data_IF_981326727346
#
_entry.id   IF_981326727346
#
_cell.length_a   1.000
_cell.length_b   1.000
_cell.length_c   1.000
_cell.angle_alpha   90.00
_cell.angle_beta   90.00
_cell.angle_gamma   90.00
#
_symmetry.space_group_name_H-M   'P 1'
#
loop_
_entity.id
_entity.type
_entity.pdbx_description
1 polymer ?
#
# COMPACT_ATOMS: atom_id res chain seq x y z
N UNK A 1 -13.03 -8.68 3.83
CA UNK A 1 -11.87 -9.20 4.02
C UNK A 1 -11.87 -10.67 3.64
N UNK A 2 -10.94 -11.36 2.74
CA UNK A 2 -11.06 -13.29 3.02
C UNK A 2 -9.69 -13.41 3.91
N UNK A 3 -10.56 -14.79 4.41
CA UNK A 3 -8.85 -15.63 4.80
C UNK A 3 -9.47 -16.44 4.73
N UNK A 4 -8.33 -17.83 4.40
CA UNK A 4 -8.57 -19.16 4.19
C UNK A 4 -7.80 -19.86 5.37
N UNK A 5 -8.61 -20.49 6.21
CA UNK A 5 -8.13 -21.19 7.70
C UNK A 5 -6.87 -22.04 7.48
N UNK A 6 -6.93 -22.76 6.55
CA UNK A 6 -6.57 -24.20 6.22
C UNK A 6 -4.52 -23.55 5.51
N UNK A 7 -4.57 -22.28 5.70
CA UNK A 7 -3.75 -21.40 4.87
C UNK A 7 -3.25 -21.97 3.18
N UNK A 8 -4.47 -22.08 2.64
CA UNK A 8 -4.30 -22.98 1.43
C UNK A 8 -4.64 -21.64 0.18
N UNK A 9 -4.07 -21.85 -0.74
CA UNK A 9 -3.84 -20.59 -1.74
C UNK A 9 -5.16 -20.61 -2.68
N UNK A 10 -5.38 -19.53 -3.04
CA UNK A 10 -6.69 -18.86 -3.71
C UNK A 10 -6.77 -17.97 -4.38
N UNK A 11 -7.14 -17.73 -5.69
CA UNK A 11 -7.25 -17.02 -6.48
C UNK A 11 -8.06 -15.84 -5.87
N UNK A 12 -7.20 -14.98 -4.84
CA UNK A 12 -8.05 -13.82 -3.85
C UNK A 12 -7.99 -12.58 -4.88
N UNK A 13 -7.45 -12.18 -5.43
CA UNK A 13 -7.51 -11.49 -6.88
C UNK A 13 -9.09 -11.23 -7.08
N UNK A 14 -9.69 -12.59 -7.85
CA UNK A 14 -10.87 -12.32 -8.39
C UNK A 14 -11.63 -12.64 -7.40
N UNK A 15 -11.56 -13.15 -5.95
CA UNK A 15 -12.64 -13.29 -5.15
C UNK A 15 -12.84 -11.76 -4.04
N UNK A 16 -11.58 -10.90 -4.11
CA UNK A 16 -11.55 -9.99 -3.19
C UNK A 16 -12.11 -8.72 -4.59
N UNK A 17 -12.27 -9.00 -5.72
CA UNK A 17 -12.73 -8.42 -6.69
C UNK A 17 -14.47 -8.50 -6.90
N UNK A 18 -14.80 -9.57 -6.84
CA UNK A 18 -16.35 -10.12 -6.40
C UNK A 18 -16.94 -9.23 -5.34
N UNK A 19 -16.49 -9.26 -4.65
CA UNK A 19 -16.86 -8.69 -3.19
C UNK A 19 -16.95 -7.16 -3.20
N UNK A 20 -15.92 -6.40 -3.79
CA UNK A 20 -15.41 -4.96 -3.74
C UNK A 20 -16.48 -5.01 -4.72
N UNK A 21 -16.92 -5.44 -5.60
CA UNK A 21 -17.87 -4.74 -6.50
C UNK A 21 -19.21 -5.29 -6.71
N UNK A 22 -19.54 -5.67 -6.12
CA UNK A 22 -20.80 -5.91 -5.37
C UNK A 22 -21.07 -4.93 -4.51
N UNK A 23 -19.98 -4.19 -3.60
CA UNK A 23 -20.23 -3.05 -2.66
C UNK A 23 -19.70 -1.77 -3.79
N UNK A 24 -19.51 -1.56 -5.03
CA UNK A 24 -19.74 -0.12 -5.83
C UNK A 24 -20.67 1.02 -5.59
N UNK A 25 -21.78 0.45 -5.35
CA UNK A 25 -22.85 1.37 -4.80
C UNK A 25 -22.62 2.60 -3.70
N UNK A 26 -21.86 1.74 -3.14
CA UNK A 26 -21.34 2.41 -1.70
C UNK A 26 -19.84 3.26 -1.65
N UNK A 27 -19.21 3.33 -2.97
CA UNK A 27 -18.24 3.77 -3.34
C UNK A 27 -17.33 2.98 -4.31
N UNK A 28 -17.58 4.16 -5.10
CA UNK A 28 -17.19 4.28 -6.88
C UNK A 28 -16.23 4.27 -6.97
N UNK A 29 -15.46 5.95 -5.88
CA UNK A 29 -14.38 6.51 -6.63
C UNK A 29 -12.91 5.98 -6.51
N UNK A 30 -12.77 5.27 -5.79
CA UNK A 30 -11.25 4.41 -5.57
C UNK A 30 -11.33 3.03 -5.45
N UNK A 31 -11.06 1.75 -5.57
CA UNK A 31 -10.58 0.90 -5.35
C UNK A 31 -9.21 0.87 -4.38
N UNK A 32 -9.17 -0.06 -3.12
CA UNK A 32 -7.94 -0.60 -2.87
C UNK A 32 -7.86 -2.20 -2.39
N UNK A 33 -7.27 -2.92 -2.11
CA UNK A 33 -6.41 -4.47 -2.18
C UNK A 33 -4.98 -4.01 -1.09
N UNK A 34 -5.24 -4.88 -0.44
CA UNK A 34 -4.27 -5.61 0.50
C UNK A 34 -4.33 -6.79 0.10
N UNK A 35 -3.60 -7.75 -0.38
CA UNK A 35 -3.54 -8.85 -0.65
C UNK A 35 -1.83 -9.78 -0.41
N UNK A 36 -2.44 -11.03 0.24
CA UNK A 36 -1.59 -11.82 0.95
C UNK A 36 -0.95 -12.96 0.11
N UNK A 37 0.01 -12.80 -0.80
CA UNK A 37 0.46 -13.65 -1.43
C UNK A 37 1.11 -15.14 -0.98
N UNK A 38 1.12 -16.21 -2.05
CA UNK A 38 2.04 -17.11 -1.30
C UNK A 38 3.39 -16.66 -1.24
N UNK A 39 3.70 -15.58 -1.38
CA UNK A 39 5.07 -14.76 -1.29
C UNK A 39 6.10 -15.52 -1.78
N UNK A 40 6.89 -15.26 -3.02
CA UNK A 40 8.29 -15.37 -3.17
C UNK A 40 8.83 -14.84 -2.25
N UNK A 41 8.46 -14.07 -1.19
CA UNK A 41 8.80 -14.13 0.31
C UNK A 41 8.99 -15.25 0.95
N UNK A 42 8.93 -16.36 0.53
CA UNK A 42 8.97 -17.54 1.25
C UNK A 42 10.51 -17.87 0.77
N UNK A 43 11.29 -17.39 -0.18
CA UNK A 43 12.80 -16.85 -0.20
C UNK A 43 13.90 -16.18 0.69
N UNK A 44 13.07 -15.41 1.50
CA UNK A 44 13.41 -14.28 1.98
C UNK A 44 13.41 -13.00 1.51
N UNK A 45 12.87 -12.90 0.20
CA UNK A 45 12.49 -11.64 -0.67
C UNK A 45 11.40 -11.24 -0.39
N UNK A 46 11.53 -9.66 -0.69
CA UNK A 46 10.59 -8.46 -0.54
C UNK A 46 9.67 -8.20 -1.88
N UNK A 47 8.35 -7.65 -1.53
CA UNK A 47 8.08 -6.99 -2.84
C UNK A 47 7.82 -5.72 -2.44
N UNK A 48 8.07 -4.61 -3.38
CA UNK A 48 7.75 -3.41 -3.12
C UNK A 48 6.86 -2.71 -4.32
N UNK A 49 5.62 -2.36 -4.01
CA UNK A 49 4.70 -1.25 -4.48
C UNK A 49 4.61 -0.01 -4.43
N UNK A 50 5.34 0.82 -5.42
CA UNK A 50 5.27 1.78 -5.41
C UNK A 50 4.20 2.51 -6.73
N UNK A 51 4.66 4.04 -6.55
CA UNK A 51 3.78 4.96 -7.99
C UNK A 51 4.42 6.30 -7.66
N UNK A 52 4.71 6.94 -9.40
CA UNK A 52 5.75 7.58 -9.57
C UNK A 52 4.52 9.05 -9.84
N UNK A 53 3.16 8.45 -9.67
CA UNK A 53 1.83 10.20 -10.61
C UNK A 53 0.70 8.58 -10.02
N UNK A 54 -0.30 9.74 -10.33
CA UNK A 54 -1.38 9.43 -10.28
C UNK A 54 -2.19 9.33 -11.38
N UNK A 55 -3.25 8.55 -11.52
CA UNK A 55 -4.17 8.12 -12.14
C UNK A 55 -4.39 9.43 -13.18
N UNK A 56 -5.20 10.91 -12.59
CA UNK A 56 -5.01 12.04 -12.50
C UNK A 56 -3.91 12.95 -12.45
N UNK A 57 -2.63 12.91 -12.42
CA UNK A 57 -2.14 13.65 -12.64
C UNK A 57 -2.05 13.81 -13.98
N UNK A 58 -1.58 15.18 -14.25
CA UNK A 58 -1.51 15.89 -15.54
C UNK A 58 -0.28 15.18 -16.63
N UNK A 59 -0.69 14.60 -17.94
CA UNK A 59 0.01 14.21 -18.73
C UNK A 59 0.52 15.38 -19.48
N UNK A 60 1.77 15.51 -19.47
CA UNK A 60 2.70 17.04 -19.99
C UNK A 60 3.68 16.27 -21.27
N UNK A 61 3.95 16.74 -21.91
CA UNK A 61 4.91 16.51 -22.81
C UNK A 61 6.34 15.38 -22.14
N UNK A 62 7.15 15.79 -20.94
CA UNK A 62 7.75 15.50 -20.38
C UNK A 62 7.55 13.87 -19.43
N UNK A 63 5.63 14.19 -19.55
CA UNK A 63 5.67 13.52 -17.95
C UNK A 63 6.10 11.52 -18.60
N UNK A 64 6.12 10.93 -19.80
CA UNK A 64 6.90 9.76 -19.71
C UNK A 64 8.46 9.61 -19.43
N UNK A 65 8.87 10.28 -19.89
CA UNK A 65 10.27 10.97 -19.63
C UNK A 65 10.67 11.02 -18.37
N UNK A 66 10.02 11.21 -17.56
CA UNK A 66 9.78 12.53 -16.12
C UNK A 66 9.69 10.75 -14.74
N UNK A 67 8.74 9.99 -15.48
CA UNK A 67 8.43 8.60 -15.09
C UNK A 67 9.86 7.73 -15.08
N UNK A 68 10.40 7.67 -16.67
CA UNK A 68 11.74 6.64 -16.59
C UNK A 68 12.35 6.94 -16.04
N UNK A 69 12.90 8.73 -15.71
CA UNK A 69 14.21 8.74 -15.20
C UNK A 69 13.50 8.62 -13.59
N UNK A 70 12.62 8.62 -12.81
CA UNK A 70 12.30 8.65 -11.46
C UNK A 70 12.17 7.30 -11.58
N UNK A 71 11.96 6.32 -12.17
CA UNK A 71 11.77 4.87 -12.27
C UNK A 71 13.37 4.11 -12.18
N UNK A 72 14.34 4.91 -12.53
CA UNK A 72 15.67 4.85 -12.81
C UNK A 72 16.33 5.02 -11.80
N UNK A 73 15.93 6.07 -10.90
CA UNK A 73 16.74 6.29 -9.73
C UNK A 73 16.21 5.62 -8.55
N UNK A 74 14.60 5.53 -8.66
CA UNK A 74 14.28 3.98 -7.85
C UNK A 74 15.13 2.91 -7.44
N UNK A 75 15.27 2.39 -9.04
CA UNK A 75 16.79 0.89 -9.58
C UNK A 75 17.49 1.56 -8.30
N UNK A 76 18.35 2.38 -8.68
CA UNK A 76 19.48 2.80 -8.22
C UNK A 76 19.68 3.13 -6.83
N UNK A 77 18.47 3.44 -6.44
CA UNK A 77 18.77 3.61 -4.48
C UNK A 77 18.67 2.65 -4.12
N UNK A 78 17.92 1.67 -4.31
CA UNK A 78 17.82 0.16 -3.93
C UNK A 78 19.59 -0.67 -4.27
N UNK A 79 19.60 -0.98 -5.08
CA UNK A 79 20.90 -0.96 -5.42
C UNK A 79 22.04 -0.33 -4.72
N UNK A 80 21.81 0.95 -4.64
CA UNK A 80 22.94 1.71 -3.59
C UNK A 80 22.76 1.38 -1.65
N UNK A 81 21.68 1.15 -1.82
CA UNK A 81 21.59 0.04 -0.43
C UNK A 81 21.72 -1.12 -0.20
N UNK A 82 22.36 -2.02 -1.02
CA UNK A 82 22.82 -2.85 -1.40
C UNK A 82 21.46 -4.23 -1.50
N UNK A 83 20.43 -3.44 -2.09
CA UNK A 83 19.17 -4.55 -2.72
C UNK A 83 19.76 -5.17 -4.07
N UNK A 84 19.23 -6.62 -3.94
CA UNK A 84 19.30 -7.30 -5.33
C UNK A 84 18.26 -7.52 -5.73
N UNK A 85 17.84 -6.49 -6.83
CA UNK A 85 16.79 -6.14 -7.40
C UNK A 85 16.36 -7.71 -8.01
N UNK A 86 15.66 -8.32 -8.81
CA UNK A 86 15.21 -9.58 -9.28
C UNK A 86 14.43 -9.16 -10.37
N UNK A 87 13.44 -8.40 -10.65
CA UNK A 87 12.50 -7.99 -10.97
C UNK A 87 11.43 -7.04 -11.62
N UNK A 88 11.22 -6.07 -11.99
CA UNK A 88 10.73 -4.67 -12.06
C UNK A 88 9.40 -4.72 -13.10
N UNK A 89 8.17 -5.24 -12.77
CA UNK A 89 7.09 -5.48 -13.36
C UNK A 89 6.37 -3.38 -13.30
N UNK A 90 6.15 -2.82 -14.74
CA UNK A 90 5.12 -1.90 -14.82
C UNK A 90 3.93 -2.30 -14.76
N UNK A 91 2.74 -1.86 -13.70
CA UNK A 91 1.80 -2.41 -14.00
C UNK A 91 0.71 -1.77 -14.54
N UNK A 92 1.33 -0.06 -14.62
CA UNK A 92 0.27 1.10 -15.10
C UNK A 92 1.21 1.83 -16.08
N UNK A 93 1.02 2.84 -16.38
CA UNK A 93 2.21 3.66 -16.72
C UNK A 93 3.08 4.50 -15.92
N UNK A 94 2.61 4.36 -14.35
CA UNK A 94 2.77 5.22 -13.11
C UNK A 94 3.12 4.61 -11.80
N UNK A 95 2.87 3.17 -12.02
CA UNK A 95 2.43 2.12 -11.04
C UNK A 95 3.91 0.88 -11.06
N UNK A 96 4.52 0.42 -10.11
CA UNK A 96 6.02 -0.53 -10.27
C UNK A 96 5.27 -1.28 -9.37
N UNK A 97 5.78 -2.51 -9.53
CA UNK A 97 5.76 -3.95 -8.75
C UNK A 97 7.27 -4.07 -8.54
N UNK A 98 8.03 -4.42 -7.51
CA UNK A 98 10.09 -4.43 -7.56
C UNK A 98 9.61 -5.56 -6.57
N UNK A 99 10.23 -6.76 -7.14
CA UNK A 99 10.88 -7.73 -5.89
C UNK A 99 12.25 -7.80 -6.11
N UNK A 100 13.13 -8.13 -5.12
CA UNK A 100 14.52 -8.07 -3.98
C UNK A 100 14.93 -8.21 -3.22
N UNK A 101 15.91 -9.13 -3.28
CA UNK A 101 16.38 -9.60 -1.67
C UNK A 101 16.96 -8.35 -1.26
N UNK A 102 16.92 -8.39 0.17
CA UNK A 102 17.39 -7.40 1.00
C UNK A 102 17.40 -7.66 2.72
N UNK A 103 18.44 -7.67 3.20
CA UNK A 103 18.60 -7.74 4.62
C UNK A 103 18.66 -6.81 5.87
N UNK A 104 18.51 -4.73 5.14
CA UNK A 104 19.20 -4.05 5.68
C UNK A 104 17.44 -3.57 6.32
N UNK A 105 17.78 -2.11 6.87
CA UNK A 105 16.73 -1.48 7.72
C UNK A 105 15.72 -0.98 6.44
N UNK A 106 14.35 -1.62 6.38
CA UNK A 106 12.79 -1.86 5.51
C UNK A 106 12.67 -0.03 5.80
N UNK A 107 12.54 0.51 7.15
CA UNK A 107 12.25 2.38 7.04
C UNK A 107 13.42 3.17 6.76
N UNK A 108 14.99 2.97 6.27
CA UNK A 108 15.70 3.34 5.75
C UNK A 108 15.80 3.41 4.21
N UNK A 109 15.19 2.08 3.21
CA UNK A 109 15.14 2.05 2.32
C UNK A 109 14.04 2.75 1.81
N UNK A 110 12.58 1.99 2.44
CA UNK A 110 11.17 3.21 2.09
C UNK A 110 11.78 4.74 2.10
N UNK A 111 12.12 5.30 3.12
CA UNK A 111 12.18 6.64 3.30
C UNK A 111 13.43 7.41 1.97
N UNK A 112 14.29 6.53 1.41
CA UNK A 112 15.20 6.75 0.46
C UNK A 112 14.30 6.56 -0.64
N UNK A 113 13.52 5.94 -0.99
CA UNK A 113 13.00 6.10 -2.09
C UNK A 113 11.68 6.58 -2.48
N UNK A 114 10.94 7.44 -1.42
CA UNK A 114 10.21 8.58 -0.97
C UNK A 114 10.87 9.75 -1.00
N UNK A 115 12.22 9.86 -0.91
CA UNK A 115 13.11 11.00 -0.87
C UNK A 115 12.72 11.47 -2.63
N UNK A 116 12.57 10.67 -3.32
CA UNK A 116 12.53 10.78 -4.86
C UNK A 116 11.17 11.82 -4.76
N UNK A 117 10.70 13.08 -5.79
CA UNK A 117 9.57 13.69 -6.06
C UNK A 117 8.57 13.18 -6.61
N UNK A 118 7.16 12.92 -6.48
CA UNK A 118 6.10 12.07 -6.59
C UNK A 118 6.31 10.71 -6.14
N UNK A 119 7.28 9.73 -5.59
CA UNK A 119 7.03 8.42 -5.83
C UNK A 119 6.57 8.19 -3.97
N UNK A 120 5.75 7.52 -4.15
CA UNK A 120 4.72 7.25 -2.98
C UNK A 120 5.26 5.43 -3.06
N UNK A 121 5.60 4.85 -1.72
CA UNK A 121 6.03 3.76 -1.58
C UNK A 121 4.25 2.71 -0.42
N UNK A 122 3.44 2.35 -1.39
CA UNK A 122 2.00 1.78 -1.42
C UNK A 122 2.61 0.70 -0.14
N UNK A 123 3.31 -0.51 -0.80
CA UNK A 123 3.55 -1.30 0.13
C UNK A 123 5.17 -1.91 0.51
N UNK A 124 5.87 -2.38 1.29
CA UNK A 124 7.06 -3.16 1.62
C UNK A 124 6.50 -4.51 2.14
N UNK A 125 7.06 -5.26 1.84
CA UNK A 125 6.66 -6.79 2.51
C UNK A 125 7.45 -7.85 1.83
N UNK A 126 6.87 -8.82 2.24
CA UNK A 126 7.20 -10.35 2.00
C UNK A 126 6.10 -10.67 1.42
N UNK A 127 5.21 -10.91 1.80
CA UNK A 127 3.61 -11.44 0.93
C UNK A 127 2.62 -9.92 1.08
N UNK A 128 2.70 -9.25 1.70
CA UNK A 128 1.92 -7.86 1.38
C UNK A 128 1.86 -7.14 -0.02
N UNK A 129 1.29 -7.07 -0.28
CA UNK A 129 0.70 -6.42 -1.61
C UNK A 129 0.19 -5.10 -1.58
N UNK A 130 -0.26 -4.00 -1.96
CA UNK A 130 -1.05 -2.78 -1.67
C UNK A 130 -1.48 -2.42 -3.36
N UNK A 131 -2.27 -2.83 -3.70
CA UNK A 131 -3.07 -2.36 -5.49
C UNK A 131 -4.08 -1.12 -4.62
N UNK A 132 -4.14 0.05 -4.84
CA UNK A 132 -4.86 1.08 -4.63
C UNK A 132 -4.84 1.97 -5.79
N UNK A 133 -6.47 2.43 -6.71
CA UNK A 133 -6.48 3.29 -7.87
C UNK A 133 -7.62 4.20 -7.39
N UNK A 134 -8.16 4.93 -8.45
CA UNK A 134 -9.15 5.42 -9.07
C UNK A 134 -10.33 4.63 -9.75
N UNK A 135 -11.35 4.63 -10.03
CA UNK A 135 -12.38 3.54 -10.27
C UNK A 135 -13.21 2.65 -9.32
N UNK A 136 -13.49 1.93 -9.88
CA UNK A 136 -14.59 0.72 -9.11
C UNK A 136 -13.62 -0.74 -9.38
N UNK A 137 -13.81 -1.64 -8.69
CA UNK A 137 -13.12 -3.09 -8.31
C UNK A 137 -12.55 -3.44 -9.50
N UNK A 138 -13.74 -3.42 -10.52
CA UNK A 138 -13.54 -4.05 -11.87
C UNK A 138 -12.17 -3.66 -12.53
N UNK A 139 -12.28 -2.32 -12.47
CA UNK A 139 -11.74 -1.06 -13.22
C UNK A 139 -10.46 -1.54 -12.61
N UNK A 140 -9.60 -2.01 -11.30
CA UNK A 140 -8.43 -1.71 -10.85
C UNK A 140 -7.66 -3.11 -10.97
N UNK A 141 -8.96 -4.11 -10.69
CA UNK A 141 -8.90 -5.65 -11.20
C UNK A 141 -8.03 -5.59 -12.53
N UNK A 142 -8.58 -5.10 -13.71
CA UNK A 142 -7.96 -5.37 -14.72
C UNK A 142 -7.02 -4.52 -15.38
N UNK A 143 -7.02 -3.49 -14.61
CA UNK A 143 -5.59 -2.63 -14.94
C UNK A 143 -4.42 -3.16 -14.04
N UNK A 144 -4.16 -3.56 -12.72
CA UNK A 144 -3.02 -4.00 -12.34
C UNK A 144 -3.48 -5.87 -12.60
N UNK A 145 -4.20 -6.65 -13.31
CA UNK A 145 -4.20 -7.66 -13.67
C UNK A 145 -3.76 -8.74 -12.51
N UNK A 146 -5.17 -8.38 -11.52
CA UNK A 146 -4.77 -8.93 -10.54
C UNK A 146 -5.89 -10.18 -10.14
N UNK A 147 -6.55 -10.83 -11.51
CA UNK A 147 -6.89 -12.22 -11.52
C UNK A 147 -5.58 -13.61 -11.92
N UNK A 148 -4.62 -12.69 -11.81
CA UNK A 148 -3.28 -13.88 -11.72
C UNK A 148 -2.74 -13.26 -10.32
N UNK A 149 -3.42 -13.45 -8.99
CA UNK A 149 -2.78 -12.89 -7.94
C UNK A 149 -3.57 -14.16 -6.86
N UNK A 150 -2.87 -14.88 -6.57
CA UNK A 150 -3.03 -15.84 -5.79
C UNK A 150 -2.50 -15.91 -4.53
N UNK A 151 -3.18 -16.16 -3.40
CA UNK A 151 -2.90 -16.04 -1.71
C UNK A 151 -3.86 -16.53 -0.88
N UNK A 152 -3.44 -16.23 0.51
CA UNK A 152 -4.27 -16.85 1.64
C UNK A 152 -5.29 -16.06 2.24
N UNK A 153 -4.79 -15.06 1.92
CA UNK A 153 -5.87 -13.91 2.26
C UNK A 153 -5.95 -12.59 1.89
N UNK A 154 -6.95 -11.76 2.13
CA UNK A 154 -6.39 -10.33 1.68
C UNK A 154 -7.89 -9.42 2.50
N UNK A 155 -7.59 -7.77 2.41
CA UNK A 155 -8.91 -6.78 2.83
C UNK A 155 -8.39 -5.94 1.79
N UNK A 156 -9.73 -5.14 1.89
CA UNK A 156 -10.11 -4.37 0.53
C UNK A 156 -11.40 -3.03 1.27
N UNK A 157 -11.08 -2.32 0.27
CA UNK A 157 -11.89 -1.06 0.57
C UNK A 157 -12.49 -0.80 -0.87
N UNK A 158 -13.61 0.21 -0.86
CA UNK A 158 -14.01 0.60 -1.67
C UNK A 158 -14.39 2.46 -1.24
N UNK A 159 -14.13 3.06 -1.74
CA UNK A 159 -14.41 4.72 -0.98
C UNK A 159 -15.25 5.54 -2.37
N UNK A 160 -16.17 6.50 -1.59
CA UNK A 160 -16.62 7.57 -1.19
C UNK A 160 -16.36 8.40 -1.39
N UNK A 161 -15.67 9.47 -1.99
CA UNK A 161 -15.35 10.78 -1.71
C UNK A 161 -16.02 12.03 -1.31
N UNK A 162 -16.28 12.08 0.17
CA UNK A 162 -17.33 13.12 0.23
C UNK A 162 -17.19 14.16 0.60
N UNK A 163 -16.02 15.12 0.98
CA UNK A 163 -15.38 16.14 1.55
C UNK A 163 -13.68 16.49 0.72
N UNK A 164 -13.51 15.81 0.54
CA UNK A 164 -12.10 15.99 0.09
C UNK A 164 -12.01 15.43 -1.54
N UNK A 165 -10.67 16.13 -2.34
CA UNK A 165 -10.50 15.54 -3.73
C UNK A 165 -10.44 14.32 -3.46
N UNK A 166 -10.92 13.43 -4.50
CA UNK A 166 -10.33 11.93 -5.15
C UNK A 166 -9.01 12.05 -5.72
N UNK A 167 -8.49 11.70 -4.38
CA UNK A 167 -7.39 11.29 -4.54
C UNK A 167 -6.74 9.84 -4.33
N UNK A 168 -5.56 8.98 -4.91
CA UNK A 168 -5.15 7.67 -4.37
C UNK A 168 -4.68 8.04 -2.85
N UNK A 169 -4.22 8.70 -2.31
CA UNK A 169 -2.95 8.86 -1.25
C UNK A 169 -4.57 8.62 -0.26
N UNK A 170 -5.34 9.24 -0.35
CA UNK A 170 -6.79 9.03 0.89
C UNK A 170 -7.44 7.46 0.69
N UNK A 171 -6.98 6.92 -0.52
CA UNK A 171 -7.72 5.72 -0.90
C UNK A 171 -7.12 4.24 0.29
N UNK A 172 -8.21 3.52 0.81
CA UNK A 172 -7.60 2.58 1.31
C UNK A 172 -7.12 1.28 0.58
N UNK A 173 -6.37 0.33 1.19
CA UNK A 173 -5.50 0.43 2.32
C UNK A 173 -4.72 1.20 2.68
N UNK A 174 -4.07 1.28 3.81
CA UNK A 174 -2.77 1.97 4.73
C UNK A 174 -1.71 0.47 4.85
N UNK A 175 -0.36 1.13 4.55
CA UNK A 175 0.14 0.14 5.02
C UNK A 175 0.90 0.96 6.32
N UNK A 176 1.17 -0.48 7.37
CA UNK A 176 1.61 0.45 8.80
C UNK A 176 3.28 0.44 8.82
N UNK A 177 3.44 1.44 7.74
CA UNK A 177 5.13 1.86 7.84
C UNK A 177 6.05 2.13 9.17
N UNK A 178 6.48 1.59 9.22
CA UNK A 178 7.70 0.73 8.24
C UNK A 178 7.39 -1.03 7.98
N UNK A 179 6.46 -1.54 8.77
CA UNK A 179 6.31 -2.90 9.37
C UNK A 179 5.85 -3.78 7.98
N UNK A 180 6.81 -4.70 7.84
CA UNK A 180 6.31 -5.52 6.52
C UNK A 180 4.92 -6.45 6.59
N UNK A 181 4.43 -6.32 6.10
CA UNK A 181 2.55 -7.17 5.74
C UNK A 181 1.79 -6.87 7.12
N UNK A 182 2.09 -5.13 7.23
CA UNK A 182 0.53 -5.40 7.80
C UNK A 182 0.48 -3.77 7.65
N UNK A 183 -1.47 -4.05 6.95
CA UNK A 183 -2.19 -3.18 6.59
C UNK A 183 -3.21 -3.04 6.81
N UNK A 184 -4.10 -2.15 6.67
CA UNK A 184 -5.27 -1.52 8.01
C UNK A 184 -6.45 -0.81 6.26
N UNK A 185 -7.63 -1.09 6.57
CA UNK A 185 -8.72 -0.62 6.06
C UNK A 185 -9.53 -0.56 7.30
N UNK A 186 -10.79 1.03 7.31
CA UNK A 186 -11.40 1.24 8.43
C UNK A 186 -12.30 2.26 7.30
N UNK A 187 -13.71 1.52 8.04
CA UNK A 187 -15.01 2.27 7.23
C UNK A 187 -15.50 3.14 8.92
N UNK A 188 -15.49 3.94 8.88
CA UNK A 188 -15.99 5.32 10.55
C UNK A 188 -14.98 6.12 10.08
N UNK A 189 -15.25 6.95 10.76
CA UNK A 189 -14.52 8.30 11.57
C UNK A 189 -14.26 8.30 12.85
N UNK A 190 -12.85 8.70 12.81
CA UNK A 190 -12.05 9.46 14.26
C UNK A 190 -12.38 10.36 14.70
N UNK A 191 -13.13 10.68 15.75
CA UNK A 191 -13.86 11.58 16.69
C UNK A 191 -12.90 12.53 16.76
N UNK A 192 -11.44 11.84 17.06
CA UNK A 192 -10.20 12.69 18.19
C UNK A 192 -9.09 12.37 16.94
N UNK A 193 -9.00 12.85 15.21
CA UNK A 193 -8.14 12.76 14.89
C UNK A 193 -7.22 13.91 15.08
N UNK A 194 -7.99 14.73 15.16
CA UNK A 194 -6.43 16.21 15.51
C UNK A 194 -5.70 16.17 16.63
N UNK A 195 -6.30 15.33 17.10
CA UNK A 195 -5.48 15.36 18.92
C UNK A 195 -4.25 14.14 18.47
N UNK A 196 -4.93 13.00 17.95
CA UNK A 196 -3.72 11.54 17.55
C UNK A 196 -3.18 12.14 16.50
N UNK A 197 -3.61 12.49 15.74
CA UNK A 197 -2.26 13.18 14.80
C UNK A 197 -1.27 13.79 14.68
N UNK A 198 -1.45 15.04 15.59
CA UNK A 198 -0.33 15.90 16.39
C UNK A 198 0.28 15.31 17.16
N UNK A 199 -0.39 14.16 18.21
CA UNK A 199 0.59 13.68 18.84
C UNK A 199 1.29 12.53 18.31
N UNK A 200 1.42 11.98 17.03
CA UNK A 200 2.01 11.31 16.47
C UNK A 200 2.57 11.92 15.57
N UNK A 201 2.38 13.09 15.12
CA UNK A 201 3.25 14.10 14.10
C UNK A 201 4.84 14.68 15.22
N UNK A 202 4.52 14.47 16.17
CA UNK A 202 5.09 15.54 17.24
C UNK A 202 6.08 13.57 17.93
N UNK A 203 5.77 12.32 17.56
CA UNK A 203 6.70 11.65 17.50
C UNK A 203 7.24 11.50 16.64
N UNK A 204 7.47 12.20 15.23
CA UNK A 204 8.28 12.16 14.27
C UNK A 204 7.61 10.83 13.45
N UNK A 205 6.37 11.15 13.49
CA UNK A 205 5.69 10.19 12.48
C UNK A 205 5.49 10.70 11.16
N UNK A 206 5.31 10.39 10.16
CA UNK A 206 4.65 11.35 9.19
C UNK A 206 3.38 10.35 8.64
N UNK A 207 2.53 11.63 8.09
CA UNK A 207 1.71 11.04 7.27
C UNK A 207 1.40 11.16 5.74
N UNK A 208 0.76 10.17 4.98
CA UNK A 208 0.77 10.49 3.58
C UNK A 208 -0.17 10.93 3.43
N UNK A 209 -1.91 11.20 3.75
CA UNK A 209 -2.89 11.22 3.32
C UNK A 209 -3.24 12.49 4.70
N UNK A 210 -4.67 13.12 4.54
CA UNK A 210 -5.04 13.69 5.45
C UNK A 210 -6.38 12.89 5.85
N UNK A 211 -6.35 11.73 5.72
CA UNK A 211 -7.41 10.79 5.63
C UNK A 211 -7.54 10.34 7.23
N UNK A 212 -8.45 10.27 8.13
CA UNK A 212 -8.57 10.11 9.52
C UNK A 212 -7.67 8.45 9.73
N UNK A 213 -8.65 7.72 9.11
CA UNK A 213 -8.18 6.15 9.10
C UNK A 213 -7.01 5.86 8.72
N UNK A 214 -6.31 6.26 8.18
CA UNK A 214 -3.94 6.26 7.74
C UNK A 214 -3.50 6.56 9.39
N UNK A 215 -4.58 7.19 10.82
CA UNK A 215 -4.18 7.23 12.08
C UNK A 215 -3.95 5.62 12.63
N UNK A 216 -4.79 5.00 12.35
CA UNK A 216 -5.08 3.59 12.61
C UNK A 216 -3.88 2.74 12.56
N UNK A 217 -2.99 2.93 11.17
CA UNK A 217 -1.84 2.65 10.83
C UNK A 217 -0.42 2.67 11.50
N UNK A 218 -0.42 4.11 11.82
CA UNK A 218 0.68 4.98 12.01
C UNK A 218 0.72 4.47 13.55
N UNK A 219 -0.38 4.48 13.92
CA UNK A 219 -0.30 4.10 15.72
C UNK A 219 -0.48 2.80 15.96
N UNK A 220 -0.45 1.81 15.43
CA UNK A 220 -0.13 0.49 15.27
C UNK A 220 1.55 0.33 14.78
N UNK A 221 2.19 1.24 13.92
CA UNK A 221 3.79 1.39 13.53
C UNK A 221 4.50 2.17 14.61
N UNK A 222 3.33 2.99 15.73
CA UNK A 222 4.00 3.35 16.90
C UNK A 222 4.54 2.62 17.96
N UNK A 223 3.05 2.17 17.98
CA UNK A 223 3.17 0.80 19.42
C UNK A 223 4.07 -0.47 19.09
N UNK A 224 4.19 -1.11 17.88
CA UNK A 224 5.13 -1.79 17.58
C UNK A 224 6.45 -1.70 17.74
N UNK A 225 7.12 -0.24 17.37
CA UNK A 225 8.38 0.46 17.50
C UNK A 225 9.00 0.78 18.65
N UNK A 226 7.45 0.30 19.93
CA UNK A 226 8.08 0.22 21.08
C UNK A 226 7.96 -0.93 21.98
N UNK A 227 8.10 -1.87 21.14
CA UNK A 227 8.39 -3.67 21.26
C UNK A 227 6.57 -4.28 21.63
N UNK A 228 5.68 -3.65 20.98
CA UNK A 228 4.29 -4.56 21.13
C UNK A 228 4.20 -4.99 20.05
N UNK A 229 3.97 -6.41 19.87
CA UNK A 229 3.38 -7.44 18.98
C UNK A 229 1.84 -6.30 18.45
N UNK A 230 1.45 -7.19 16.97
CA UNK A 230 0.63 -6.60 16.65
C UNK A 230 -0.63 -6.79 17.38
N UNK A 231 -0.97 -7.67 17.86
CA UNK A 231 -2.33 -7.91 18.80
C UNK A 231 -2.14 -7.24 19.67
N UNK A 232 -0.93 -6.69 21.16
CA UNK A 232 -0.74 -5.96 21.76
C UNK A 232 -1.15 -4.51 21.28
N UNK A 233 -0.49 -3.96 20.40
CA UNK A 233 -1.24 -2.64 19.94
C UNK A 233 -2.36 -2.50 19.51
N UNK A 234 -3.02 -3.14 18.66
CA UNK A 234 -4.72 -3.51 18.96
C UNK A 234 -5.44 -3.33 20.16
N UNK A 235 -4.95 -4.82 20.77
CA UNK A 235 -5.74 -3.90 22.31
C UNK A 235 -5.64 -2.82 22.89
N UNK A 236 -4.50 -2.04 23.14
CA UNK A 236 -4.18 -0.50 23.40
C UNK A 236 -5.00 0.07 22.73
N UNK A 237 -5.56 0.15 21.52
CA UNK A 237 -6.20 0.66 21.14
C UNK A 237 -7.76 1.06 21.62
N UNK A 238 -7.88 -0.12 21.88
CA UNK A 238 -9.13 -0.16 22.55
C UNK A 238 -9.56 0.84 24.30
#
# INVERSE_FOLDING_TARGET
GIIYRDGSVHPIGDEMTRMLQSMKHRGPDSTGYALYGNGDGANGRLIMRYKLADANTPRDFDFEERLRRHRAVVESRLAQLGAEIDEVEEETPYAFRVSFAYEGDLKLLADFVEDIPEAEVLSLGRALEIVKDLGDAETVHEQYGLSEFTGTHGIGHVRMATESEVDIAGAHPYWAYPYSDVAVVHNGQLTNYFMWRRRLERAGRRFMSECDSEIIAVYLAEEMSKGASLREAMDKSL
#
